data_IF_918933375736
#
_entry.id   IF_918933375736
#
_cell.length_a   1.000
_cell.length_b   1.000
_cell.length_c   1.000
_cell.angle_alpha   90.00
_cell.angle_beta   90.00
_cell.angle_gamma   90.00
#
_symmetry.space_group_name_H-M   'P 1'
#
loop_
_entity.id
_entity.type
_entity.pdbx_description
1 polymer ?
#
# COMPACT_ATOMS: atom_id res chain seq x y z
N UNK A 1 -22.88 -47.86 10.40
CA UNK A 1 -21.90 -48.35 9.81
C UNK A 1 -20.99 -47.92 10.08
N UNK A 2 -19.79 -47.79 10.55
CA UNK A 2 -18.53 -49.08 11.59
C UNK A 2 -17.93 -49.58 9.65
N UNK A 3 -16.60 -49.56 10.11
CA UNK A 3 -15.98 -49.25 10.59
C UNK A 3 -14.29 -49.52 9.75
N UNK A 4 -13.51 -48.56 10.67
CA UNK A 4 -12.48 -49.55 11.68
C UNK A 4 -10.88 -48.84 10.74
N UNK A 5 -10.04 -48.40 11.12
CA UNK A 5 -8.33 -48.69 11.82
C UNK A 5 -7.78 -49.90 11.57
N UNK A 6 -6.45 -49.23 11.13
CA UNK A 6 -5.28 -49.76 11.81
C UNK A 6 -3.82 -49.59 11.01
N UNK A 7 -2.76 -49.00 11.14
CA UNK A 7 -1.51 -48.92 12.35
C UNK A 7 -0.65 -50.20 11.88
N UNK A 8 0.86 -49.53 11.46
CA UNK A 8 1.83 -49.85 12.25
C UNK A 8 2.95 -49.54 11.52
N UNK A 9 4.05 -49.44 12.23
CA UNK A 9 5.26 -49.76 12.69
C UNK A 9 6.67 -49.63 12.19
N UNK A 10 7.43 -48.75 12.13
CA UNK A 10 9.03 -48.49 12.66
C UNK A 10 9.83 -49.67 12.69
N UNK A 11 10.96 -49.37 12.38
CA UNK A 11 11.94 -50.43 12.49
C UNK A 11 13.18 -49.75 12.53
N UNK A 12 13.80 -49.59 13.59
CA UNK A 12 14.72 -48.57 13.56
C UNK A 12 16.16 -49.96 13.09
N UNK A 13 17.54 -49.11 12.97
CA UNK A 13 18.75 -49.60 13.01
C UNK A 13 19.70 -49.09 12.13
N UNK A 14 20.88 -49.10 13.15
CA UNK A 14 21.82 -48.60 13.80
C UNK A 14 23.23 -48.99 12.99
N UNK A 15 24.59 -48.31 13.51
CA UNK A 15 25.78 -48.85 13.91
C UNK A 15 26.20 -48.34 12.30
N UNK A 16 27.63 -47.72 12.27
CA UNK A 16 28.82 -47.61 12.88
C UNK A 16 29.68 -47.13 12.41
N UNK A 17 30.55 -46.34 12.47
CA UNK A 17 31.67 -45.75 13.26
C UNK A 17 33.37 -46.81 12.14
N UNK A 18 34.37 -46.14 12.28
CA UNK A 18 35.51 -45.88 11.69
C UNK A 18 35.87 -45.46 10.80
N UNK A 19 37.39 -45.25 9.70
CA UNK A 19 38.42 -45.17 11.08
C UNK A 19 39.21 -44.04 10.53
N UNK A 20 40.20 -43.40 11.12
CA UNK A 20 41.21 -42.69 10.71
C UNK A 20 42.59 -43.12 9.92
N UNK A 21 43.37 -42.53 9.14
CA UNK A 21 44.52 -42.55 8.08
C UNK A 21 45.23 -41.66 8.24
N UNK A 22 46.30 -41.53 9.00
CA UNK A 22 47.08 -40.33 8.79
C UNK A 22 48.03 -41.16 7.25
N UNK A 23 48.84 -40.42 6.81
CA UNK A 23 50.08 -40.55 6.21
C UNK A 23 50.68 -39.16 5.58
N UNK A 24 51.99 -38.81 6.81
CA UNK A 24 53.05 -38.39 6.38
C UNK A 24 53.81 -38.75 5.39
N UNK A 25 54.53 -38.24 4.33
CA UNK A 25 55.30 -38.26 3.15
C UNK A 25 56.07 -36.83 3.21
N UNK A 26 57.05 -36.55 3.14
CA UNK A 26 58.50 -35.92 3.02
C UNK A 26 58.19 -35.36 2.00
N UNK A 27 58.74 -34.15 1.53
CA UNK A 27 60.00 -33.15 1.51
C UNK A 27 60.85 -33.48 0.21
N UNK A 28 60.99 -32.63 -0.84
CA UNK A 28 61.94 -32.24 -1.40
C UNK A 28 62.23 -30.84 -1.98
N UNK A 29 63.19 -30.24 -1.82
CA UNK A 29 63.17 -28.76 -2.27
C UNK A 29 63.38 -28.31 -3.30
N UNK A 30 62.61 -27.01 -4.13
CA UNK A 30 63.60 -26.23 -5.05
C UNK A 30 63.57 -24.47 -4.56
N UNK A 31 64.34 -23.99 -4.08
CA UNK A 31 63.96 -22.54 -4.00
C UNK A 31 63.71 -22.04 -5.30
N UNK A 32 62.60 -21.34 -5.06
CA UNK A 32 62.48 -20.16 -6.07
C UNK A 32 61.33 -18.88 -5.39
N UNK A 33 61.77 -17.55 -5.85
CA UNK A 33 61.55 -16.18 -5.32
C UNK A 33 60.45 -16.43 -4.81
N UNK A 34 59.96 -15.29 -3.88
CA UNK A 34 58.51 -14.96 -3.66
C UNK A 34 58.19 -13.92 -4.24
N UNK A 35 56.62 -14.12 -4.75
CA UNK A 35 56.01 -13.15 -5.55
C UNK A 35 55.58 -12.15 -4.94
N UNK A 36 55.11 -10.43 -5.18
CA UNK A 36 55.17 -9.60 -4.08
C UNK A 36 53.67 -10.19 -3.56
N UNK A 37 53.89 -9.58 -2.18
CA UNK A 37 52.67 -9.77 -1.31
C UNK A 37 51.59 -8.51 -1.64
N UNK A 38 50.47 -9.00 -2.41
CA UNK A 38 49.36 -8.22 -2.41
C UNK A 38 48.52 -8.49 -0.87
N UNK A 39 49.01 -7.29 -0.07
CA UNK A 39 48.39 -8.04 1.42
C UNK A 39 46.69 -7.56 0.90
N UNK A 40 46.29 -8.87 1.17
CA UNK A 40 45.11 -8.94 1.20
C UNK A 40 44.30 -8.68 2.67
N UNK A 41 43.55 -7.01 2.64
CA UNK A 41 43.10 -7.17 3.99
C UNK A 41 42.16 -7.87 4.34
N UNK A 42 42.35 -8.76 5.20
CA UNK A 42 41.24 -10.20 5.64
C UNK A 42 40.52 -8.75 6.45
N UNK A 43 38.68 -8.75 5.68
CA UNK A 43 37.86 -8.38 6.39
C UNK A 43 37.42 -8.97 7.83
N UNK A 44 37.15 -8.23 9.04
CA UNK A 44 37.20 -8.78 9.92
C UNK A 44 36.28 -10.11 9.93
N UNK A 45 36.63 -11.55 11.08
CA UNK A 45 36.43 -13.00 10.56
C UNK A 45 34.48 -12.55 11.28
N UNK A 46 33.60 -13.23 10.44
CA UNK A 46 32.37 -13.46 10.26
C UNK A 46 32.30 -13.71 12.37
N UNK A 47 31.48 -12.64 12.95
CA UNK A 47 30.99 -12.94 14.48
C UNK A 47 30.28 -14.11 14.23
N UNK A 48 30.81 -15.18 15.26
CA UNK A 48 29.97 -16.61 15.92
C UNK A 48 28.88 -16.63 16.25
N UNK A 49 29.33 -15.16 17.19
CA UNK A 49 27.47 -14.80 18.25
C UNK A 49 26.33 -14.92 17.54
N UNK A 50 25.66 -15.56 18.02
CA UNK A 50 24.07 -15.92 17.52
C UNK A 50 23.74 -14.41 17.08
N UNK A 51 23.05 -14.18 16.03
CA UNK A 51 22.44 -12.97 15.59
C UNK A 51 21.11 -12.77 16.42
N UNK A 52 20.65 -12.18 16.30
CA UNK A 52 19.45 -11.23 16.81
C UNK A 52 18.20 -11.89 16.22
N UNK A 53 17.46 -12.53 16.69
CA UNK A 53 16.32 -12.65 15.69
C UNK A 53 15.02 -11.83 16.14
N UNK A 54 14.56 -11.30 14.35
CA UNK A 54 13.75 -10.35 14.83
C UNK A 54 12.57 -10.67 13.75
N UNK A 55 11.32 -10.23 14.10
CA UNK A 55 9.81 -11.05 13.40
C UNK A 55 9.46 -9.30 12.79
N UNK A 56 9.39 -9.92 11.52
CA UNK A 56 8.43 -8.65 10.54
C UNK A 56 7.26 -9.35 10.00
N UNK A 57 6.50 -8.08 9.74
CA UNK A 57 5.19 -8.67 9.46
C UNK A 57 5.04 -7.61 8.64
N UNK A 58 4.14 -8.74 7.21
CA UNK A 58 3.82 -8.12 6.20
C UNK A 58 1.98 -8.58 5.96
N UNK A 59 1.02 -7.38 5.10
CA UNK A 59 0.04 -7.92 4.84
C UNK A 59 0.09 -8.77 3.92
N UNK A 60 -1.05 -9.75 3.22
CA UNK A 60 -0.51 -10.50 1.82
C UNK A 60 -0.74 -9.75 0.80
N UNK A 61 0.28 -9.56 -0.02
CA UNK A 61 0.31 -8.81 -1.26
C UNK A 61 -0.49 -9.87 -2.40
N UNK A 62 -1.48 -8.68 -3.41
CA UNK A 62 -1.79 -10.02 -4.28
C UNK A 62 -0.96 -9.76 -5.37
N UNK A 63 0.24 -9.03 -5.41
CA UNK A 63 1.22 -9.15 -6.58
C UNK A 63 2.26 -10.86 -6.33
N UNK A 64 2.00 -11.13 -7.72
CA UNK A 64 3.05 -12.52 -7.78
C UNK A 64 4.76 -12.48 -7.65
N UNK A 65 5.33 -12.67 -6.79
CA UNK A 65 6.18 -13.03 -6.33
C UNK A 65 6.98 -11.79 -5.01
N UNK A 66 6.47 -11.15 -4.87
CA UNK A 66 6.43 -10.02 -3.34
C UNK A 66 6.77 -10.73 -2.55
N UNK A 67 5.99 -11.59 -1.74
CA UNK A 67 6.43 -12.80 -0.61
C UNK A 67 8.04 -12.97 -1.18
N UNK A 68 8.22 -13.57 -1.94
CA UNK A 68 9.50 -14.41 -2.11
C UNK A 68 10.74 -12.97 -2.10
N UNK A 69 10.42 -11.97 -2.78
CA UNK A 69 11.24 -10.75 -2.58
C UNK A 69 11.36 -10.20 -1.11
N UNK A 70 10.76 -10.53 -0.48
CA UNK A 70 10.95 -9.32 1.15
C UNK A 70 11.48 -10.72 2.20
N UNK A 71 10.89 -11.90 1.76
CA UNK A 71 11.94 -12.62 2.14
C UNK A 71 13.00 -12.85 2.15
N UNK A 72 13.51 -12.77 0.90
CA UNK A 72 14.98 -12.55 0.14
C UNK A 72 15.61 -11.77 0.65
N UNK A 73 14.91 -10.40 0.83
CA UNK A 73 15.55 -8.89 1.30
C UNK A 73 16.07 -9.33 2.66
N UNK A 74 15.20 -9.94 3.81
CA UNK A 74 15.01 -10.07 4.98
C UNK A 74 16.37 -11.29 5.16
N UNK A 75 16.37 -12.04 4.67
CA UNK A 75 17.58 -13.32 4.38
C UNK A 75 19.00 -12.71 4.10
N UNK A 76 19.01 -11.54 3.37
CA UNK A 76 20.54 -10.73 2.89
C UNK A 76 20.71 -9.81 3.79
N UNK A 77 20.30 -9.33 5.26
CA UNK A 77 20.63 -8.47 6.26
C UNK A 77 21.62 -9.36 6.54
N UNK A 78 22.50 -8.38 7.22
CA UNK A 78 23.85 -8.51 7.87
C UNK A 78 23.93 -9.24 9.09
N UNK A 79 23.30 -8.13 9.73
CA UNK A 79 23.26 -7.69 11.17
C UNK A 79 21.90 -8.62 12.27
N UNK A 80 21.03 -8.88 11.60
CA UNK A 80 20.35 -9.69 12.39
C UNK A 80 19.51 -11.09 11.59
N UNK A 81 18.86 -12.12 12.53
CA UNK A 81 18.32 -13.10 11.81
C UNK A 81 16.65 -12.54 11.44
N UNK A 82 16.25 -12.03 10.41
CA UNK A 82 14.78 -11.79 10.44
C UNK A 82 13.55 -12.62 9.19
N UNK A 83 13.23 -12.63 10.45
CA UNK A 83 12.23 -13.96 9.80
C UNK A 83 10.70 -13.22 9.45
N UNK A 84 9.95 -13.25 8.25
CA UNK A 84 9.40 -12.77 7.51
C UNK A 84 7.97 -13.32 7.51
N UNK A 85 6.68 -12.91 8.22
CA UNK A 85 5.46 -13.00 8.73
C UNK A 85 4.34 -12.64 7.55
N UNK A 86 3.78 -13.70 6.74
CA UNK A 86 3.10 -12.98 5.50
C UNK A 86 1.48 -13.13 6.13
N UNK A 87 0.76 -12.33 6.20
CA UNK A 87 -0.17 -12.18 6.94
C UNK A 87 -1.92 -11.60 6.02
N UNK A 88 -2.08 -13.20 5.53
CA UNK A 88 -3.25 -12.67 4.31
C UNK A 88 -5.03 -12.51 5.46
N UNK A 89 -5.89 -11.70 4.80
CA UNK A 89 -6.78 -11.40 5.20
C UNK A 89 -7.04 -9.92 5.92
N UNK A 90 -7.55 -9.25 6.80
CA UNK A 90 -7.95 -7.85 7.26
C UNK A 90 -6.23 -8.09 8.18
N UNK A 91 -5.47 -7.51 7.86
CA UNK A 91 -4.30 -7.04 8.66
C UNK A 91 -4.32 -6.03 8.97
N UNK A 92 -4.83 -5.07 9.09
CA UNK A 92 -4.52 -3.91 9.76
C UNK A 92 -5.96 -3.83 11.03
N UNK A 93 -6.50 -4.53 10.73
CA UNK A 93 -7.33 -5.26 12.15
C UNK A 93 -6.19 -6.16 13.23
N UNK A 94 -5.46 -6.89 12.82
CA UNK A 94 -4.69 -7.73 12.89
C UNK A 94 -3.43 -7.36 13.75
N UNK A 95 -2.70 -5.80 13.39
CA UNK A 95 -1.79 -4.81 13.95
C UNK A 95 -2.72 -4.48 15.09
N UNK A 96 -3.82 -4.01 14.62
CA UNK A 96 -3.97 -3.28 16.13
C UNK A 96 -4.41 -4.41 17.16
N UNK A 97 -4.90 -5.35 16.98
CA UNK A 97 -5.18 -6.43 18.07
C UNK A 97 -3.59 -6.59 18.58
N UNK A 98 -2.73 -6.62 17.46
CA UNK A 98 -1.01 -7.22 18.27
C UNK A 98 -0.64 -6.41 19.18
N UNK A 99 -0.43 -4.82 19.12
CA UNK A 99 0.06 -3.65 19.58
C UNK A 99 -0.53 -4.07 20.94
N UNK A 100 -1.79 -4.23 20.99
CA UNK A 100 -2.02 -4.30 22.52
C UNK A 100 -1.75 -5.52 23.60
N UNK A 101 -1.39 -7.05 22.47
CA UNK A 101 -1.03 -8.11 23.19
C UNK A 101 0.43 -7.88 23.54
N UNK A 102 1.25 -8.89 24.13
CA UNK A 102 2.41 -9.28 23.94
C UNK A 102 3.27 -9.97 22.73
N UNK A 103 2.74 -10.36 22.00
CA UNK A 103 2.73 -11.19 20.56
C UNK A 103 2.68 -10.50 19.09
N UNK A 104 3.72 -9.29 19.43
CA UNK A 104 4.32 -8.29 18.33
C UNK A 104 5.68 -8.38 17.40
N UNK A 105 5.31 -8.61 16.04
CA UNK A 105 6.20 -7.93 15.48
C UNK A 105 7.10 -7.07 16.17
N UNK A 106 8.96 -7.39 15.95
CA UNK A 106 9.43 -6.34 15.94
C UNK A 106 9.47 -5.26 15.04
N UNK A 107 9.20 -5.61 13.99
CA UNK A 107 9.07 -4.54 12.14
C UNK A 107 7.72 -4.69 12.15
N UNK A 108 6.76 -4.13 11.28
CA UNK A 108 5.86 -4.45 10.30
C UNK A 108 5.56 -3.04 10.14
N UNK A 109 4.69 -3.52 8.58
CA UNK A 109 4.19 -2.17 7.81
C UNK A 109 2.65 -1.76 8.47
N UNK A 110 2.30 -0.30 8.30
CA UNK A 110 1.17 0.00 8.82
C UNK A 110 1.22 1.27 8.35
N UNK A 111 -0.20 2.53 8.26
CA UNK A 111 -0.06 3.51 8.09
C UNK A 111 -0.10 4.02 9.47
N UNK A 112 0.76 5.02 10.04
CA UNK A 112 0.69 5.66 11.66
C UNK A 112 -0.42 6.14 11.88
N UNK A 113 -1.04 5.91 13.48
CA UNK A 113 -2.04 6.43 13.52
C UNK A 113 -1.91 7.03 15.08
N UNK A 114 -2.29 8.53 15.28
CA UNK A 114 -2.01 9.01 16.46
C UNK A 114 -2.24 8.31 18.05
N UNK A 115 -2.83 7.38 17.93
CA UNK A 115 -3.50 6.92 18.94
C UNK A 115 -2.44 6.18 19.55
N UNK A 116 -1.40 5.35 18.76
CA UNK A 116 -0.48 4.54 18.89
C UNK A 116 0.83 5.09 19.26
N UNK A 117 1.03 6.28 18.61
CA UNK A 117 2.33 7.01 19.31
C UNK A 117 1.86 7.53 20.83
N UNK A 118 0.58 7.80 21.12
CA UNK A 118 0.24 8.60 22.36
C UNK A 118 0.01 7.52 22.91
N UNK A 119 0.01 6.53 22.72
CA UNK A 119 -0.19 4.97 23.71
C UNK A 119 1.47 4.14 23.54
N UNK A 120 2.35 5.20 23.55
CA UNK A 120 4.26 4.36 23.11
C UNK A 120 3.79 3.07 22.23
N UNK A 121 3.17 2.73 21.27
CA UNK A 121 3.21 1.50 20.90
C UNK A 121 3.89 1.30 19.82
N UNK A 122 4.44 2.44 19.19
CA UNK A 122 5.56 3.00 17.94
C UNK A 122 6.52 3.44 18.15
N UNK A 123 7.91 3.36 18.03
CA UNK A 123 9.09 4.65 18.02
C UNK A 123 9.07 5.13 16.82
N UNK A 124 9.67 6.31 17.48
CA UNK A 124 10.32 7.59 16.19
C UNK A 124 11.49 6.66 15.55
N UNK A 125 11.38 7.20 14.00
CA UNK A 125 12.43 7.17 13.71
C UNK A 125 12.89 8.31 12.50
N UNK A 126 12.90 9.37 13.53
CA UNK A 126 13.37 10.51 12.57
C UNK A 126 15.05 10.43 12.31
N UNK A 127 15.27 9.76 13.17
CA UNK A 127 17.41 9.36 13.30
C UNK A 127 17.59 8.79 12.02
N UNK A 128 16.86 7.48 11.85
CA UNK A 128 17.25 6.87 10.43
C UNK A 128 16.20 7.51 9.15
N UNK A 129 15.46 8.08 8.91
CA UNK A 129 15.02 9.34 8.38
C UNK A 129 15.77 10.38 7.54
N UNK A 130 16.16 10.79 8.60
CA UNK A 130 17.05 12.11 8.97
C UNK A 130 17.88 12.90 7.57
N UNK A 131 19.05 11.42 7.39
CA UNK A 131 20.06 11.93 5.87
C UNK A 131 19.46 11.47 4.89
N UNK A 132 17.92 11.37 4.51
CA UNK A 132 17.12 11.21 3.14
C UNK A 132 15.84 11.49 3.01
N UNK A 133 15.25 12.49 4.49
CA UNK A 133 14.24 13.06 4.40
C UNK A 133 13.14 13.95 3.65
N UNK A 134 14.76 14.53 2.84
CA UNK A 134 13.89 15.47 1.54
C UNK A 134 13.94 14.98 -0.07
N UNK A 135 14.00 13.63 0.23
CA UNK A 135 14.08 12.62 -0.92
C UNK A 135 12.60 11.98 -1.03
N UNK A 136 12.02 12.39 0.10
CA UNK A 136 10.15 11.85 -0.25
C UNK A 136 9.25 12.73 -0.32
N UNK A 137 8.26 12.92 -0.93
CA UNK A 137 7.38 14.04 -0.91
C UNK A 137 6.49 13.89 0.11
N UNK A 138 5.85 15.15 0.71
CA UNK A 138 5.48 15.46 1.70
C UNK A 138 4.34 15.07 2.00
N UNK A 139 3.19 14.34 0.87
CA UNK A 139 1.86 13.62 0.75
C UNK A 139 2.75 12.59 1.55
N UNK A 140 3.57 11.65 0.83
CA UNK A 140 3.76 10.07 1.47
C UNK A 140 4.15 10.31 2.98
N UNK A 141 5.11 11.29 3.55
CA UNK A 141 5.41 11.67 4.65
C UNK A 141 4.60 11.99 5.47
N UNK A 142 3.38 12.46 5.58
CA UNK A 142 2.49 12.98 6.20
C UNK A 142 1.57 11.28 6.14
N UNK A 143 1.83 10.47 5.86
CA UNK A 143 1.26 9.29 5.98
C UNK A 143 1.69 8.81 7.23
N UNK A 144 3.30 8.93 7.48
CA UNK A 144 3.97 8.54 8.58
C UNK A 144 4.19 9.28 9.57
N UNK A 145 3.74 10.40 9.53
CA UNK A 145 4.07 11.67 10.52
C UNK A 145 3.59 11.90 11.26
N UNK A 146 3.57 11.37 12.93
CA UNK A 146 2.34 12.78 14.01
C UNK A 146 3.45 13.78 14.83
N UNK A 147 2.33 14.61 14.97
CA UNK A 147 3.44 15.72 15.84
C UNK A 147 5.07 16.49 15.56
N UNK A 148 4.57 16.17 14.01
CA UNK A 148 6.43 16.50 13.39
C UNK A 148 7.27 15.37 13.12
N UNK A 149 7.13 14.36 13.86
CA UNK A 149 7.83 13.05 14.22
C UNK A 149 7.35 12.22 12.90
N UNK A 150 8.53 11.39 12.44
CA UNK A 150 8.06 10.39 11.60
C UNK A 150 8.44 9.33 12.42
N UNK A 151 7.31 8.13 12.36
CA UNK A 151 7.17 6.73 12.83
C UNK A 151 7.38 5.78 11.80
N UNK A 152 7.53 5.68 10.66
CA UNK A 152 7.13 4.65 9.63
C UNK A 152 7.84 5.21 8.50
N UNK A 153 8.69 4.04 8.05
CA UNK A 153 9.69 4.49 6.64
C UNK A 153 8.99 4.23 5.32
N UNK A 154 8.05 5.05 4.80
CA UNK A 154 7.85 4.81 3.72
C UNK A 154 8.19 3.51 2.75
N UNK A 155 7.30 2.86 2.06
CA UNK A 155 7.99 1.36 1.36
C UNK A 155 7.84 1.89 -0.09
N UNK A 156 6.35 2.31 -0.55
CA UNK A 156 6.35 2.76 -2.12
C UNK A 156 4.99 3.64 -1.77
N UNK A 157 4.78 3.75 -3.27
CA UNK A 157 3.54 5.09 -2.84
C UNK A 157 2.01 4.46 -3.92
N UNK A 158 1.34 3.77 -3.51
CA UNK A 158 0.77 3.54 -3.88
C UNK A 158 -0.93 4.44 -4.08
N UNK A 159 -1.24 4.23 -5.47
CA UNK A 159 -2.37 5.68 -5.75
C UNK A 159 -3.54 4.31 -6.69
N UNK A 160 -4.52 5.09 -6.61
CA UNK A 160 -5.63 4.61 -7.60
C UNK A 160 -6.28 5.36 -8.69
N UNK A 161 -6.01 4.75 -9.89
CA UNK A 161 -6.53 5.74 -10.92
C UNK A 161 -7.95 5.23 -11.96
N UNK A 162 -8.57 5.80 -12.78
CA UNK A 162 -9.82 5.32 -13.35
C UNK A 162 -9.47 4.70 -14.72
N UNK A 163 -9.65 3.63 -14.85
CA UNK A 163 -9.41 2.79 -15.74
C UNK A 163 -10.68 2.60 -17.21
N UNK A 164 -9.89 2.65 -18.05
CA UNK A 164 -10.89 2.77 -19.29
C UNK A 164 -10.36 2.21 -20.47
N UNK A 165 -11.36 1.91 -21.38
CA UNK A 165 -11.52 0.79 -22.84
C UNK A 165 -11.30 1.84 -23.46
N UNK A 166 -10.17 2.02 -24.32
CA UNK A 166 -10.38 3.24 -25.55
C UNK A 166 -11.30 2.98 -26.49
N UNK A 167 -11.01 1.60 -26.99
CA UNK A 167 -11.87 0.85 -27.74
C UNK A 167 -13.54 1.25 -27.66
N UNK A 168 -14.20 1.08 -26.64
CA UNK A 168 -15.54 0.84 -25.91
C UNK A 168 -15.61 2.51 -26.04
N UNK A 169 -14.87 3.42 -25.61
CA UNK A 169 -14.98 5.14 -25.60
C UNK A 169 -15.35 5.10 -27.09
N UNK A 170 -14.56 5.14 -27.75
CA UNK A 170 -14.54 5.09 -29.14
C UNK A 170 -16.02 4.71 -30.12
N UNK A 171 -15.91 3.61 -29.52
CA UNK A 171 -17.17 2.85 -30.01
C UNK A 171 -18.52 3.20 -29.35
N UNK A 172 -18.84 4.11 -28.43
CA UNK A 172 -19.29 4.99 -28.05
C UNK A 172 -19.66 6.30 -28.25
N UNK A 173 -18.57 6.97 -28.83
CA UNK A 173 -18.30 8.46 -29.12
C UNK A 173 -18.43 9.44 -27.94
N UNK A 174 -17.95 8.77 -26.55
CA UNK A 174 -17.66 9.15 -25.60
C UNK A 174 -15.95 9.37 -25.25
N UNK A 175 -15.73 10.62 -24.94
CA UNK A 175 -14.42 11.04 -24.89
C UNK A 175 -13.70 11.06 -23.06
N UNK A 176 -12.85 10.27 -23.35
CA UNK A 176 -12.11 10.19 -21.40
C UNK A 176 -12.73 11.47 -20.62
N UNK A 177 -13.58 10.94 -19.62
CA UNK A 177 -14.80 12.06 -18.53
C UNK A 177 -13.32 13.19 -17.94
N UNK A 178 -13.98 14.66 -18.06
CA UNK A 178 -12.91 15.17 -17.54
C UNK A 178 -13.63 16.05 -16.29
N UNK A 179 -14.86 15.53 -15.85
CA UNK A 179 -15.57 16.38 -14.79
C UNK A 179 -16.40 14.92 -14.36
N UNK A 180 -16.81 14.99 -12.64
CA UNK A 180 -17.77 14.03 -12.60
C UNK A 180 -18.87 13.76 -13.15
N UNK A 181 -19.88 15.02 -13.29
CA UNK A 181 -21.30 14.75 -14.51
C UNK A 181 -20.47 13.93 -15.64
N UNK A 182 -19.49 14.10 -16.48
CA UNK A 182 -19.32 13.51 -18.05
C UNK A 182 -18.58 11.95 -17.34
N UNK A 183 -17.97 11.80 -16.38
CA UNK A 183 -18.23 10.32 -16.08
C UNK A 183 -19.23 9.87 -15.79
N UNK A 184 -20.78 9.91 -15.03
CA UNK A 184 -21.74 9.84 -14.46
C UNK A 184 -22.28 9.17 -16.23
N UNK A 185 -22.29 10.40 -17.27
CA UNK A 185 -23.19 10.22 -18.29
C UNK A 185 -21.90 9.39 -19.39
N UNK A 186 -20.76 9.17 -19.53
CA UNK A 186 -20.44 7.69 -19.93
C UNK A 186 -20.40 6.75 -19.58
N UNK A 187 -20.76 6.68 -17.89
CA UNK A 187 -20.63 5.46 -17.31
C UNK A 187 -22.47 4.61 -18.24
N UNK A 188 -23.29 5.84 -18.15
CA UNK A 188 -24.59 5.88 -18.57
C UNK A 188 -24.66 5.07 -19.87
N UNK A 189 -23.63 6.21 -20.57
CA UNK A 189 -23.36 5.71 -22.33
C UNK A 189 -23.23 4.14 -22.62
N UNK A 190 -21.83 3.77 -21.64
CA UNK A 190 -21.15 2.51 -21.49
C UNK A 190 -22.16 1.34 -21.56
N UNK A 191 -23.05 1.41 -20.59
CA UNK A 191 -23.93 0.37 -20.07
C UNK A 191 -24.75 0.12 -20.95
N UNK A 192 -24.48 -0.72 -21.62
CA UNK A 192 -24.81 -1.74 -22.70
C UNK A 192 -24.56 -3.40 -22.82
N UNK A 193 -25.77 -4.59 -23.34
CA UNK A 193 -25.28 -5.52 -23.84
C UNK A 193 -24.84 -6.50 -22.71
N UNK A 194 -25.18 -5.91 -21.56
CA UNK A 194 -24.53 -6.74 -20.03
C UNK A 194 -23.34 -6.32 -19.46
N UNK A 195 -23.08 -5.36 -20.60
CA UNK A 195 -21.56 -4.62 -19.44
C UNK A 195 -21.85 -3.54 -18.85
N UNK A 196 -21.56 -3.18 -17.48
CA UNK A 196 -21.76 -2.21 -17.18
C UNK A 196 -20.85 -0.95 -16.92
N UNK A 197 -21.07 0.31 -17.03
CA UNK A 197 -20.44 1.68 -17.73
C UNK A 197 -19.10 1.42 -16.56
N UNK A 198 -19.15 1.33 -15.59
CA UNK A 198 -18.26 2.06 -14.07
C UNK A 198 -18.37 0.71 -13.18
N UNK A 199 -17.15 0.05 -12.39
CA UNK A 199 -16.88 -0.44 -11.51
C UNK A 199 -16.39 0.60 -10.15
N UNK A 200 -16.56 0.54 -8.91
CA UNK A 200 -15.73 1.04 -7.97
C UNK A 200 -15.62 0.35 -6.81
N UNK A 201 -16.24 -1.06 -6.78
CA UNK A 201 -16.17 -1.65 -5.39
C UNK A 201 -17.58 -2.56 -5.50
N UNK A 202 -18.02 -3.52 -4.72
CA UNK A 202 -19.00 -3.91 -4.45
C UNK A 202 -20.19 -3.52 -3.54
N UNK A 203 -19.56 -2.44 -2.73
CA UNK A 203 -20.10 -1.21 -2.03
C UNK A 203 -20.31 -0.15 -2.73
N UNK A 204 -20.55 0.04 -3.99
CA UNK A 204 -21.13 1.02 -4.68
C UNK A 204 -20.11 2.12 -5.07
N UNK A 205 -19.03 2.05 -4.81
CA UNK A 205 -17.90 2.81 -4.33
C UNK A 205 -18.06 3.80 -3.42
N UNK A 206 -18.26 3.41 -1.94
CA UNK A 206 -18.34 3.93 -0.82
C UNK A 206 -17.03 4.10 0.10
N UNK A 207 -16.36 3.10 -0.26
CA UNK A 207 -14.77 3.02 0.42
C UNK A 207 -13.80 3.51 0.02
N UNK A 208 -13.92 3.68 -1.87
CA UNK A 208 -12.64 4.49 -2.47
C UNK A 208 -13.31 5.30 -2.93
N UNK A 209 -14.39 5.84 -3.10
CA UNK A 209 -14.74 7.43 -3.85
C UNK A 209 -14.96 8.38 -3.19
N UNK A 210 -15.66 8.21 -1.88
CA UNK A 210 -15.29 9.32 -0.97
C UNK A 210 -14.53 10.46 -0.64
N UNK A 211 -13.15 10.07 -1.03
CA UNK A 211 -12.59 10.91 -0.75
C UNK A 211 -12.41 11.62 -1.91
N UNK A 212 -11.54 10.93 -3.04
CA UNK A 212 -11.81 11.59 -3.93
C UNK A 212 -13.06 12.40 -4.44
N UNK A 213 -14.29 11.85 -4.11
CA UNK A 213 -15.69 13.46 -4.20
C UNK A 213 -15.21 14.41 -3.84
N UNK A 214 -14.37 14.44 -2.15
CA UNK A 214 -14.71 15.46 -1.59
C UNK A 214 -13.30 16.41 -2.32
N UNK A 215 -12.16 15.66 -2.52
CA UNK A 215 -11.24 16.23 -3.28
C UNK A 215 -11.74 17.04 -4.61
N UNK A 216 -12.43 16.25 -5.48
CA UNK A 216 -12.86 17.02 -7.15
C UNK A 216 -13.68 18.21 -6.46
N UNK A 217 -14.52 18.33 -5.28
CA UNK A 217 -14.92 19.97 -4.69
C UNK A 217 -14.02 21.03 -4.20
N UNK A 218 -12.32 20.63 -4.14
CA UNK A 218 -11.49 21.05 -3.56
C UNK A 218 -11.41 21.26 -1.87
N UNK A 219 -12.20 19.79 -1.60
CA UNK A 219 -12.26 19.71 0.29
C UNK A 219 -11.17 18.81 0.36
N UNK A 220 -11.27 18.41 1.53
CA UNK A 220 -10.67 17.41 2.29
C UNK A 220 -11.08 16.76 3.22
N UNK A 221 -10.54 15.85 3.88
CA UNK A 221 -10.96 15.25 5.82
C UNK A 221 -10.72 16.11 6.40
N UNK A 222 -9.78 16.92 6.68
CA UNK A 222 -9.20 17.20 7.57
C UNK A 222 -8.44 19.21 6.59
N UNK A 223 -8.61 20.05 7.35
CA UNK A 223 -7.44 21.46 7.23
C UNK A 223 -6.99 21.83 8.54
N UNK A 224 -6.56 22.84 8.09
CA UNK A 224 -5.81 23.57 9.23
C UNK A 224 -4.63 22.81 10.18
N UNK A 225 -3.84 22.00 9.18
CA UNK A 225 -2.94 21.18 10.11
C UNK A 225 -3.18 19.87 10.81
N UNK A 226 -4.53 19.52 10.33
CA UNK A 226 -5.53 18.78 10.88
C UNK A 226 -6.35 18.84 12.25
N UNK A 227 -6.58 20.01 12.47
CA UNK A 227 -7.07 20.78 13.75
C UNK A 227 -8.75 20.55 13.35
N UNK A 228 -9.32 21.11 11.92
CA UNK A 228 -10.54 21.41 11.68
C UNK A 228 -11.04 20.55 10.89
N UNK A 229 -12.55 20.33 10.61
CA UNK A 229 -12.77 19.11 9.69
C UNK A 229 -12.87 19.96 8.08
N UNK A 230 -12.41 19.15 6.79
CA UNK A 230 -12.30 19.71 6.32
C UNK A 230 -13.88 19.82 5.09
N UNK A 231 -14.04 18.77 5.25
CA UNK A 231 -15.56 18.71 4.46
C UNK A 231 -16.54 19.20 5.39
N UNK A 232 -16.40 20.10 6.11
CA UNK A 232 -17.93 21.14 6.39
C UNK A 232 -18.15 22.29 6.10
N UNK A 233 -18.24 22.13 4.55
CA UNK A 233 -18.77 22.82 3.21
C UNK A 233 -19.89 22.32 2.56
N UNK A 234 -20.68 23.37 1.97
CA UNK A 234 -22.00 22.89 1.24
C UNK A 234 -21.74 21.69 0.39
N UNK A 235 -20.76 22.24 -0.45
CA UNK A 235 -20.14 21.40 -1.65
C UNK A 235 -19.69 19.94 -1.41
N UNK A 236 -19.26 19.25 -0.37
CA UNK A 236 -19.57 18.35 0.07
C UNK A 236 -21.13 17.17 -0.51
N UNK A 237 -21.91 17.82 -0.27
CA UNK A 237 -22.80 17.18 0.27
C UNK A 237 -23.52 16.95 -1.65
N UNK A 238 -23.06 18.29 -2.16
CA UNK A 238 -22.89 18.15 -3.77
C UNK A 238 -22.29 17.00 -4.24
N UNK A 239 -20.91 17.10 -3.91
CA UNK A 239 -20.31 16.16 -4.21
C UNK A 239 -20.56 14.46 -4.14
N UNK A 240 -21.25 14.39 -2.86
CA UNK A 240 -21.08 12.91 -2.64
C UNK A 240 -22.67 12.99 -2.80
N UNK A 241 -23.61 13.31 -3.29
CA UNK A 241 -24.78 13.05 -3.71
C UNK A 241 -24.47 12.88 -5.01
N UNK A 242 -23.10 13.24 -5.91
CA UNK A 242 -23.72 12.61 -7.35
C UNK A 242 -22.71 10.77 -7.13
N UNK A 243 -22.53 10.48 -6.14
CA UNK A 243 -22.64 9.34 -6.39
C UNK A 243 -23.97 8.09 -5.88
N UNK A 244 -25.13 8.58 -5.66
CA UNK A 244 -26.07 8.56 -5.64
C UNK A 244 -26.62 8.62 -6.98
N UNK A 245 -26.27 9.21 -7.58
CA UNK A 245 -26.52 9.13 -8.90
C UNK A 245 -26.13 8.13 -9.93
N UNK A 246 -24.65 7.67 -9.57
CA UNK A 246 -24.07 6.73 -10.37
C UNK A 246 -25.05 5.17 -9.90
N UNK A 247 -25.06 5.24 -8.32
CA UNK A 247 -25.95 3.64 -7.90
C UNK A 247 -27.00 4.16 -8.75
N UNK A 248 -28.05 4.89 -8.42
CA UNK A 248 -29.73 4.66 -8.98
C UNK A 248 -29.79 4.57 -10.61
N UNK A 249 -28.87 5.53 -11.05
CA UNK A 249 -28.68 4.93 -12.68
C UNK A 249 -28.63 4.13 -13.21
N UNK A 250 -28.40 2.94 -12.93
CA UNK A 250 -27.89 1.54 -13.01
C UNK A 250 -26.62 1.40 -13.95
N UNK A 251 -25.73 2.35 -13.81
CA UNK A 251 -24.21 2.12 -14.86
C UNK A 251 -23.17 1.39 -13.18
N UNK A 252 -23.03 1.77 -12.58
CA UNK A 252 -22.33 0.84 -11.57
C UNK A 252 -22.13 -0.84 -11.55
N UNK A 253 -21.11 -1.57 -12.00
CA UNK A 253 -21.38 -2.48 -11.37
C UNK A 253 -21.53 -3.23 -10.33
N UNK A 254 -22.29 -3.76 -9.96
CA UNK A 254 -22.63 -4.52 -7.86
C UNK A 254 -22.35 -6.45 -8.24
N UNK A 255 -22.26 -6.65 -7.14
CA UNK A 255 -21.61 -8.25 -7.25
C UNK A 255 -20.60 -8.70 -8.32
N UNK A 256 -19.53 -8.05 -8.27
CA UNK A 256 -18.55 -8.59 -9.22
C UNK A 256 -17.91 -9.88 -8.55
N UNK A 257 -17.07 -10.50 -9.20
CA UNK A 257 -16.29 -11.93 -7.93
C UNK A 257 -15.39 -11.73 -7.03
N UNK A 258 -14.65 -10.34 -7.69
CA UNK A 258 -13.85 -9.54 -6.75
C UNK A 258 -13.77 -8.45 -6.54
N UNK A 259 -13.69 -7.62 -5.84
CA UNK A 259 -13.56 -6.09 -5.33
C UNK A 259 -12.63 -5.56 -6.05
N UNK A 260 -12.51 -3.81 -6.13
CA UNK A 260 -12.28 -2.67 -6.40
C UNK A 260 -10.52 -2.64 -6.83
N UNK A 261 -10.24 -3.87 -5.94
CA UNK A 261 -8.57 -3.69 -5.65
C UNK A 261 -8.14 -4.59 -6.91
N UNK A 262 -8.90 -5.57 -7.33
CA UNK A 262 -8.68 -6.24 -8.52
C UNK A 262 -9.23 -6.69 -10.12
N UNK A 263 -8.66 -6.24 -10.72
CA UNK A 263 -8.80 -5.77 -11.92
C UNK A 263 -9.77 -6.78 -13.08
N UNK A 264 -10.31 -8.34 -12.28
CA UNK A 264 -10.89 -8.88 -13.19
C UNK A 264 -12.43 -8.85 -13.63
N UNK A 265 -13.17 -7.73 -12.98
CA UNK A 265 -14.35 -7.04 -13.65
C UNK A 265 -14.17 -6.25 -14.46
N UNK A 266 -12.58 -5.46 -14.86
CA UNK A 266 -12.36 -4.98 -16.13
C UNK A 266 -12.08 -5.52 -17.14
N UNK A 267 -10.88 -6.36 -16.80
CA UNK A 267 -10.64 -7.83 -17.76
C UNK A 267 -11.34 -8.07 -18.16
N UNK A 268 -12.16 -8.94 -17.75
CA UNK A 268 -13.29 -10.37 -18.04
C UNK A 268 -14.47 -9.24 -18.47
N UNK A 269 -14.86 -8.18 -19.02
CA UNK A 269 -15.44 -7.15 -19.72
C UNK A 269 -16.70 -6.86 -18.73
N UNK A 270 -17.10 -7.09 -18.00
CA UNK A 270 -17.86 -6.78 -16.68
C UNK A 270 -18.23 -5.05 -16.64
N UNK A 271 -17.21 -4.22 -16.94
CA UNK A 271 -17.33 -3.10 -16.74
C UNK A 271 -16.34 -2.59 -17.77
N UNK A 272 -16.86 -1.45 -18.55
CA UNK A 272 -16.02 -0.53 -19.61
C UNK A 272 -15.10 0.30 -18.90
N UNK A 273 -15.06 0.91 -17.52
CA UNK A 273 -14.40 1.59 -16.52
C UNK A 273 -13.88 1.43 -15.48
N UNK A 274 -13.08 1.09 -14.88
CA UNK A 274 -12.39 0.66 -13.28
C UNK A 274 -12.06 1.68 -12.39
N UNK A 275 -12.21 1.91 -11.35
CA UNK A 275 -11.62 2.67 -10.57
C UNK A 275 -10.61 1.37 -9.95
N UNK A 276 -9.46 1.67 -10.05
CA UNK A 276 -8.68 0.38 -9.09
C UNK A 276 -6.90 1.11 -9.18
N UNK A 277 -6.11 -0.03 -8.33
CA UNK A 277 -4.76 0.57 -8.26
C UNK A 277 -4.08 0.10 -9.33
N UNK A 278 -2.98 1.07 -9.61
CA UNK A 278 -1.44 1.26 -10.34
C UNK A 278 -1.01 -0.19 -10.30
N UNK A 279 -1.36 -1.19 -9.45
CA UNK A 279 -0.62 -2.19 -9.21
C UNK A 279 -0.95 -3.51 -9.94
N UNK A 280 -2.59 -2.89 -10.71
CA UNK A 280 -3.21 -4.19 -12.03
C UNK A 280 -2.82 -3.72 -13.39
N UNK A 281 -1.53 -2.51 -13.58
CA UNK A 281 -1.41 -2.22 -14.96
C UNK A 281 -0.89 -3.56 -15.92
N UNK A 282 0.05 -4.48 -14.98
CA UNK A 282 0.20 -5.32 -15.88
C UNK A 282 -0.36 -6.49 -15.90
N UNK A 283 -1.46 -6.60 -15.71
CA UNK A 283 -2.69 -7.30 -15.25
C UNK A 283 -3.28 -7.07 -16.60
N UNK A 284 -3.37 -5.81 -16.37
CA UNK A 284 -4.37 -4.73 -17.60
C UNK A 284 -3.48 -5.25 -18.81
N UNK A 285 -2.44 -4.95 -19.20
CA UNK A 285 -1.57 -4.70 -20.50
C UNK A 285 -1.42 -6.03 -20.88
N UNK A 286 -1.50 -7.00 -20.09
CA UNK A 286 -1.23 -8.43 -20.91
C UNK A 286 -2.87 -8.94 -21.20
N UNK A 287 -3.92 -8.17 -20.55
CA UNK A 287 -5.21 -8.66 -21.36
C UNK A 287 -5.72 -7.52 -22.69
N UNK A 288 -5.01 -6.60 -22.56
CA UNK A 288 -5.31 -5.26 -23.63
C UNK A 288 -4.38 -4.45 -24.23
N UNK A 289 -2.99 -5.54 -24.14
CA UNK A 289 -1.99 -4.23 -25.11
C UNK A 289 -2.14 -2.65 -24.05
N UNK A 290 -2.03 -1.63 -25.67
CA UNK A 290 -2.44 -0.62 -25.34
C UNK A 290 -4.25 -0.19 -25.68
N UNK A 291 -4.88 -1.06 -25.88
CA UNK A 291 -6.28 -0.56 -25.51
C UNK A 291 -6.91 -0.42 -24.03
N UNK A 292 -6.12 0.22 -23.32
CA UNK A 292 -6.63 1.08 -21.92
C UNK A 292 -5.91 2.25 -21.65
N UNK A 293 -6.59 3.20 -21.37
CA UNK A 293 -5.95 4.53 -20.75
C UNK A 293 -6.30 4.63 -19.42
N UNK A 294 -5.30 5.69 -18.29
CA UNK A 294 -5.66 5.76 -16.85
C UNK A 294 -6.03 7.58 -17.03
N UNK A 295 -6.52 8.21 -15.68
CA UNK A 295 -6.98 9.52 -15.89
C UNK A 295 -7.24 8.94 -13.87
N UNK A 296 -6.62 10.44 -14.09
CA UNK A 296 -7.19 10.90 -12.23
C UNK A 296 -8.85 11.10 -12.27
N UNK A 297 -8.97 10.71 -10.95
CA UNK A 297 -10.30 11.13 -10.54
C UNK A 297 -10.66 12.33 -10.69
N UNK A 298 -11.57 12.46 -11.54
CA UNK A 298 -11.95 13.85 -12.79
C UNK A 298 -12.70 15.10 -11.63
N UNK A 299 -12.59 16.13 -11.97
CA UNK A 299 -12.67 17.43 -10.86
C UNK A 299 -14.66 17.42 -11.20
N UNK A 300 -14.94 17.95 -9.52
CA UNK A 300 -16.70 18.34 -9.94
C UNK A 300 -17.35 18.87 -10.41
N UNK A 301 -16.35 20.31 -10.54
CA UNK A 301 -16.42 21.42 -12.01
C UNK A 301 -15.67 22.24 -12.30
N UNK A 302 -15.97 23.18 -12.76
CA UNK A 302 -15.05 24.35 -13.01
C UNK A 302 -13.86 24.74 -12.04
N UNK A 303 -14.40 24.92 -11.09
CA UNK A 303 -13.77 25.10 -9.51
C UNK A 303 -13.00 23.85 -8.92
N UNK A 304 -13.46 23.09 -9.05
CA UNK A 304 -12.23 21.86 -8.51
C UNK A 304 -11.06 21.39 -9.05
N UNK A 305 -10.34 20.11 -8.89
CA UNK A 305 -9.51 19.71 -9.64
C UNK A 305 -9.20 18.22 -9.59
N UNK A 306 -8.77 17.55 -11.01
CA UNK A 306 -8.39 15.88 -10.36
C UNK A 306 -7.93 15.45 -9.16
N UNK A 307 -8.10 14.37 -8.59
CA UNK A 307 -7.58 13.70 -7.86
C UNK A 307 -7.11 12.50 -7.81
N UNK A 308 -5.69 12.34 -6.69
CA UNK A 308 -5.85 10.35 -7.15
C UNK A 308 -5.18 10.49 -5.05
N UNK A 309 -5.86 9.75 -5.06
CA UNK A 309 -4.85 9.16 -3.18
C UNK A 309 -4.19 8.76 -3.37
N UNK A 310 -3.00 9.03 -2.34
CA UNK A 310 -1.95 8.33 -2.28
C UNK A 310 -1.96 7.45 -0.87
N UNK A 311 -1.17 6.30 -0.58
CA UNK A 311 -1.49 6.00 0.47
C UNK A 311 0.12 5.32 0.63
N UNK A 312 0.61 5.14 1.58
CA UNK A 312 2.00 4.16 1.65
C UNK A 312 2.10 3.28 2.80
N UNK A 313 2.17 2.42 2.98
CA UNK A 313 2.50 1.47 3.36
C UNK A 313 3.89 1.96 4.72
N UNK A 314 4.25 2.20 5.54
CA UNK A 314 5.53 2.51 6.37
C UNK A 314 6.29 1.10 7.31
N UNK A 315 7.28 1.01 7.05
CA UNK A 315 7.87 -0.13 8.02
C UNK A 315 8.01 0.53 9.18
N UNK A 316 7.35 0.57 10.31
CA UNK A 316 7.56 0.57 11.72
C UNK A 316 7.87 0.05 12.40
N UNK A 317 8.64 0.78 13.75
CA UNK A 317 9.26 -0.11 14.93
C UNK A 317 8.20 -0.46 16.11
N UNK A 318 8.30 -1.70 16.41
CA UNK A 318 7.13 -1.76 18.03
C UNK A 318 8.16 -1.31 19.26
N UNK A 319 7.37 0.06 19.79
CA UNK A 319 8.46 0.10 20.61
C UNK A 319 8.28 -0.94 22.11
N UNK A 320 7.30 -1.79 22.08
CA UNK A 320 7.99 -3.26 23.15
C UNK A 320 8.90 -4.09 22.51
N UNK A 321 9.60 -4.24 21.33
CA UNK A 321 10.32 -5.39 21.05
C UNK A 321 11.59 -5.14 21.81
N UNK A 322 12.11 -6.36 22.54
CA UNK A 322 13.13 -6.41 23.12
C UNK A 322 14.66 -5.63 22.31
N UNK A 323 14.52 -4.94 20.70
CA UNK A 323 15.21 -5.11 19.70
C UNK A 323 14.77 -4.18 18.91
N UNK A 324 14.76 -3.05 19.50
CA UNK A 324 14.49 -1.80 19.03
C UNK A 324 15.48 -1.31 18.46
N UNK A 325 16.97 -1.40 18.86
CA UNK A 325 17.80 -0.88 18.04
C UNK A 325 18.30 -1.80 16.50
N UNK A 326 17.94 -2.90 17.13
CA UNK A 326 18.51 -3.73 15.63
C UNK A 326 17.55 -4.04 14.81
N UNK A 327 16.01 -3.53 15.43
CA UNK A 327 15.09 -3.26 14.30
C UNK A 327 14.76 -1.87 13.70
N UNK A 328 15.56 -0.94 14.54
CA UNK A 328 15.67 0.44 13.32
C UNK A 328 16.93 0.05 12.62
N UNK A 329 17.88 -0.66 13.13
CA UNK A 329 18.87 -0.63 11.88
C UNK A 329 18.40 -1.64 10.69
N UNK A 330 17.85 -2.85 10.77
CA UNK A 330 17.12 -3.23 9.97
C UNK A 330 16.31 -2.47 8.48
N UNK A 331 15.36 -1.50 9.40
CA UNK A 331 14.23 -0.84 8.77
C UNK A 331 15.11 0.31 7.58
N UNK A 332 16.08 0.87 8.35
CA UNK A 332 17.20 1.48 7.85
C UNK A 332 18.37 0.95 7.04
N UNK A 333 18.72 -0.14 6.89
CA UNK A 333 19.40 -1.03 5.61
C UNK A 333 18.26 -1.32 4.56
N UNK A 334 16.98 -1.56 4.84
CA UNK A 334 16.30 -2.30 4.30
C UNK A 334 15.43 -0.81 3.09
N UNK A 335 14.89 0.23 3.89
CA UNK A 335 14.19 0.81 3.02
C UNK A 335 14.86 2.67 3.41
N UNK A 336 16.52 2.47 3.40
CA UNK A 336 17.37 3.95 3.06
C UNK A 336 18.09 3.31 2.63
N UNK A 337 19.03 2.18 2.77
CA UNK A 337 20.39 1.88 2.47
C UNK A 337 20.45 1.17 0.71
N UNK A 338 19.30 0.35 0.85
CA UNK A 338 19.08 -0.85 -0.27
C UNK A 338 18.28 -0.22 -1.38
N UNK A 339 18.56 0.62 -2.03
CA UNK A 339 17.88 1.15 -3.08
C UNK A 339 17.57 0.53 -4.00
N UNK A 340 18.41 -0.72 -4.34
CA UNK A 340 17.73 -1.94 -5.78
C UNK A 340 16.81 -2.29 -5.27
N UNK A 341 16.78 -2.96 -4.08
CA UNK A 341 15.50 -3.61 -3.51
C UNK A 341 14.21 -2.67 -3.04
N UNK A 342 14.65 -1.29 -2.61
CA UNK A 342 13.21 -0.43 -3.16
C UNK A 342 12.66 -0.13 -4.03
N UNK A 343 13.71 -0.24 -5.37
CA UNK A 343 12.97 -0.12 -6.76
C UNK A 343 12.59 -1.22 -7.47
N UNK A 344 13.11 -2.61 -7.11
CA UNK A 344 12.41 -3.70 -7.21
C UNK A 344 11.36 -4.24 -6.66
N UNK A 345 11.03 -3.73 -5.39
CA UNK A 345 9.57 -3.68 -4.47
C UNK A 345 8.51 -2.66 -4.95
N UNK A 346 9.08 -1.82 -5.91
CA UNK A 346 8.07 -0.86 -6.30
C UNK A 346 7.77 -1.19 -7.28
N UNK A 347 8.42 -1.29 -7.88
CA UNK A 347 8.71 -1.56 -9.98
C UNK A 347 8.08 -2.97 -10.44
N UNK A 348 8.58 -4.23 -10.15
CA UNK A 348 8.84 -5.14 -10.71
C UNK A 348 7.77 -5.97 -10.55
N UNK A 349 6.55 -6.26 -9.18
CA UNK A 349 5.51 -7.09 -9.35
C UNK A 349 4.19 -6.59 -9.66
N UNK A 350 3.84 -5.72 -9.22
CA UNK A 350 2.99 -4.66 -9.07
C UNK A 350 3.43 -2.59 -9.44
N UNK A 351 2.97 -2.35 -10.41
CA UNK A 351 3.62 -0.53 -10.27
C UNK A 351 2.69 0.43 -9.43
N UNK A 352 3.86 0.49 -8.52
CA UNK A 352 4.09 1.20 -7.49
C UNK A 352 4.92 2.49 -7.61
N UNK A 353 4.20 3.59 -7.09
CA UNK A 353 5.16 4.77 -7.46
C UNK A 353 6.52 4.82 -6.34
N UNK A 354 7.78 4.57 -6.61
CA UNK A 354 9.05 4.43 -5.57
C UNK A 354 8.40 5.38 -4.18
N UNK A 355 8.77 5.39 -3.25
CA UNK A 355 8.76 6.80 -2.24
C UNK A 355 9.32 7.52 -2.36
N UNK A 356 10.69 7.04 -2.97
CA UNK A 356 11.81 8.50 -2.84
C UNK A 356 11.46 8.85 -4.32
N UNK A 357 11.79 10.33 -4.61
CA UNK A 357 11.51 10.87 -5.61
C UNK A 357 13.00 10.80 -6.57
N UNK A 358 14.00 10.39 -6.14
CA UNK A 358 15.37 10.00 -6.40
C UNK A 358 15.14 8.98 -7.08
N UNK A 359 14.53 7.74 -6.62
CA UNK A 359 14.16 6.45 -7.50
C UNK A 359 13.17 6.23 -8.56
N UNK A 360 12.46 7.27 -8.76
CA UNK A 360 11.04 7.55 -9.38
C UNK A 360 12.17 7.76 -11.09
N UNK A 361 12.64 8.36 -11.29
CA UNK A 361 13.04 8.57 -12.39
C UNK A 361 14.58 7.15 -12.81
N UNK A 362 14.62 6.38 -11.64
CA UNK A 362 15.16 5.28 -12.12
C UNK A 362 14.06 3.69 -12.85
N UNK A 363 13.21 4.19 -11.86
CA UNK A 363 11.76 3.18 -12.35
C UNK A 363 11.72 3.44 -14.08
N UNK A 364 12.47 2.38 -15.00
CA UNK A 364 11.73 2.31 -16.37
C UNK A 364 10.14 2.25 -16.59
N UNK A 365 9.51 1.16 -15.77
CA UNK A 365 8.18 0.46 -15.89
C UNK A 365 7.58 1.99 -15.67
N UNK A 366 8.00 3.07 -15.06
CA UNK A 366 7.19 4.53 -14.77
C UNK A 366 7.62 5.55 -16.31
N UNK A 367 8.66 5.13 -17.13
CA UNK A 367 8.49 6.29 -17.78
C UNK A 367 7.79 6.17 -19.12
N UNK A 368 7.03 5.48 -19.71
CA UNK A 368 6.06 5.59 -20.66
C UNK A 368 4.52 4.81 -20.52
N UNK A 369 3.51 5.18 -21.38
CA UNK A 369 1.89 4.67 -21.35
C UNK A 369 1.13 5.05 -19.86
N UNK A 370 0.15 4.59 -19.86
CA UNK A 370 -0.52 4.18 -18.52
C UNK A 370 0.00 4.67 -17.26
N UNK A 371 1.42 3.93 -16.67
CA UNK A 371 2.10 4.10 -15.68
C UNK A 371 2.27 5.36 -15.29
N UNK A 372 3.22 5.59 -16.63
CA UNK A 372 3.52 6.82 -16.10
C UNK A 372 3.02 8.29 -16.20
N UNK A 373 1.69 7.73 -16.60
CA UNK A 373 0.42 9.18 -16.77
C UNK A 373 0.01 8.85 -15.26
N UNK A 374 -0.11 7.73 -14.83
CA UNK A 374 -0.77 7.86 -13.28
C UNK A 374 0.62 8.11 -12.07
N UNK A 375 1.69 7.90 -12.47
CA UNK A 375 3.27 8.10 -11.56
C UNK A 375 3.15 10.54 -11.71
N UNK A 376 3.12 10.45 -12.76
CA UNK A 376 2.56 12.13 -13.33
C UNK A 376 1.47 12.99 -12.35
N UNK A 377 0.10 11.96 -12.26
CA UNK A 377 -1.06 12.35 -11.15
C UNK A 377 -0.50 12.03 -9.86
N UNK A 378 0.41 11.05 -9.89
CA UNK A 378 0.83 11.54 -7.89
C UNK A 378 1.69 12.16 -7.75
N UNK A 379 2.35 13.18 -8.87
CA UNK A 379 3.19 14.26 -8.36
C UNK A 379 2.26 15.57 -8.28
N UNK A 380 1.29 15.76 -9.00
CA UNK A 380 0.78 16.89 -9.54
C UNK A 380 -1.22 16.95 -8.86
N UNK A 381 -1.11 15.81 -8.45
CA UNK A 381 -2.98 15.19 -7.78
C UNK A 381 -3.15 14.74 -6.43
N UNK A 382 -2.09 14.19 -5.71
CA UNK A 382 -1.81 13.37 -4.62
C UNK A 382 -2.85 14.18 -3.74
N UNK A 383 -3.81 13.42 -3.02
CA UNK A 383 -4.05 13.33 -1.69
C UNK A 383 -4.08 12.28 -0.82
N UNK A 384 -3.91 12.88 0.36
CA UNK A 384 -3.85 11.68 1.44
C UNK A 384 -5.14 11.39 1.73
N UNK A 385 -4.95 9.84 2.24
CA UNK A 385 -6.89 9.51 2.84
C UNK A 385 -6.43 9.54 3.94
N UNK A 386 -7.64 10.41 4.33
CA UNK A 386 -7.54 10.78 6.20
C UNK A 386 -6.13 10.67 6.95
N UNK A 387 -4.93 10.43 6.66
CA UNK A 387 -4.13 10.34 7.37
C UNK A 387 -4.17 9.93 8.91
N UNK A 388 -3.11 10.01 9.63
CA UNK A 388 -2.57 9.61 10.94
C UNK A 388 -3.72 10.05 11.57
N UNK A 389 -3.93 11.07 11.71
CA UNK A 389 -5.14 12.26 12.71
C UNK A 389 -6.78 11.48 12.58
N UNK A 390 -6.74 11.01 11.57
CA UNK A 390 -8.07 11.26 10.97
C UNK A 390 -8.80 9.22 11.44
N UNK A 391 -9.52 9.19 13.01
CA UNK A 391 -9.50 8.63 13.50
C UNK A 391 -10.82 7.09 13.15
N UNK A 392 -10.89 6.04 13.37
CA UNK A 392 -11.49 4.80 13.18
C UNK A 392 -12.72 5.77 13.37
N UNK A 393 -13.33 5.98 14.62
CA UNK A 393 -14.76 6.66 14.34
C UNK A 393 -14.99 7.66 13.21
N UNK A 394 -14.42 8.74 13.30
CA UNK A 394 -14.71 9.97 12.32
C UNK A 394 -14.89 9.05 10.83
N UNK A 395 -13.95 8.16 10.72
CA UNK A 395 -13.98 6.90 9.48
C UNK A 395 -15.37 6.21 8.85
N UNK A 396 -15.76 5.93 10.07
CA UNK A 396 -16.68 4.85 10.37
C UNK A 396 -18.24 5.79 10.20
N UNK A 397 -18.05 7.17 10.70
CA UNK A 397 -19.29 7.84 10.70
C UNK A 397 -19.68 8.72 9.11
N UNK A 398 -18.16 8.99 8.35
CA UNK A 398 -18.36 9.37 7.05
C UNK A 398 -18.49 8.22 6.10
N UNK A 399 -17.87 7.18 6.52
CA UNK A 399 -18.52 5.83 5.49
C UNK A 399 -20.08 5.76 5.57
N UNK A 400 -20.64 5.78 6.82
CA UNK A 400 -21.85 5.55 7.22
C UNK A 400 -23.00 6.23 6.21
N UNK A 401 -22.24 7.68 6.67
CA UNK A 401 -22.91 9.28 5.83
C UNK A 401 -23.09 8.84 4.26
N UNK A 402 -22.24 8.20 3.70
CA UNK A 402 -21.96 8.03 2.30
C UNK A 402 -22.61 6.90 1.98
N UNK A 403 -22.52 5.76 2.52
CA UNK A 403 -23.69 4.86 2.12
C UNK A 403 -25.30 5.19 2.14
N UNK A 404 -25.42 5.78 3.53
CA UNK A 404 -26.62 6.00 3.25
C UNK A 404 -27.22 6.84 2.22
N UNK A 405 -26.62 7.79 1.32
CA UNK A 405 -26.28 9.02 0.30
C UNK A 405 -26.71 8.17 -0.79
N UNK A 406 -25.35 6.86 -0.96
CA UNK A 406 -25.65 6.62 -2.23
C UNK A 406 -26.37 5.80 -2.61
N UNK A 407 -26.88 4.87 -1.37
CA UNK A 407 -27.62 3.31 -1.69
C UNK A 407 -28.80 3.83 -1.18
N UNK A 408 -29.59 4.10 -0.23
CA UNK A 408 -30.48 4.81 0.28
C UNK A 408 -31.18 5.95 -0.52
N UNK A 409 -30.83 6.75 -1.05
CA UNK A 409 -30.62 8.57 -1.55
C UNK A 409 -31.28 9.21 -0.39
N UNK A 410 -30.52 9.16 0.89
CA UNK A 410 -30.77 10.11 1.59
C UNK A 410 -30.60 10.96 1.74
N UNK A 411 -31.01 12.56 1.82
CA UNK A 411 -30.43 13.97 1.87
C UNK A 411 -28.82 13.74 2.31
N UNK A 412 -28.15 14.48 1.23
CA UNK A 412 -26.83 14.54 1.45
C UNK A 412 -26.19 15.60 2.20
N UNK A 413 -26.96 16.80 2.72
CA UNK A 413 -26.55 17.85 3.60
C UNK A 413 -27.06 17.18 4.92
N UNK A 414 -28.09 16.36 5.03
CA UNK A 414 -28.52 15.97 6.75
C UNK A 414 -26.79 14.81 7.11
N UNK A 415 -26.49 14.18 6.42
CA UNK A 415 -25.77 13.27 6.25
C UNK A 415 -24.53 13.48 6.43
N UNK A 416 -23.90 14.77 5.88
CA UNK A 416 -22.66 15.13 5.97
C UNK A 416 -22.58 15.74 7.26
N UNK A 417 -23.27 16.37 7.63
CA UNK A 417 -23.85 17.52 9.05
C UNK A 417 -23.51 16.39 10.25
N UNK A 418 -24.27 14.92 9.59
CA UNK A 418 -23.94 14.10 11.17
C UNK A 418 -22.42 13.56 11.05
N UNK A 419 -21.97 13.16 10.11
CA UNK A 419 -20.61 12.83 9.86
C UNK A 419 -19.30 13.95 10.43
N UNK A 420 -19.97 15.36 10.18
CA UNK A 420 -18.62 16.41 10.85
C UNK A 420 -18.96 16.88 12.04
N UNK A 421 -19.56 16.20 12.80
CA UNK A 421 -20.35 16.39 13.87
C UNK A 421 -19.44 15.51 15.07
N UNK A 422 -19.39 14.27 14.57
CA UNK A 422 -18.61 13.27 14.87
C UNK A 422 -17.30 13.60 14.66
N UNK A 423 -16.89 14.18 13.47
CA UNK A 423 -15.39 14.11 13.13
C UNK A 423 -15.05 15.60 14.41
N UNK A 424 -15.73 16.11 14.12
CA UNK A 424 -15.79 17.80 15.42
C UNK A 424 -14.92 17.07 17.03
N UNK A 425 -15.89 16.37 17.65
CA UNK A 425 -15.88 15.57 18.67
C UNK A 425 -14.67 14.43 19.04
N UNK A 426 -14.43 13.72 17.71
CA UNK A 426 -13.01 13.22 18.07
C UNK A 426 -11.57 14.25 17.47
N UNK A 427 -11.77 15.43 17.01
CA UNK A 427 -10.61 16.11 16.98
C UNK A 427 -10.63 16.98 18.49
N UNK A 428 -11.74 17.16 18.86
CA UNK A 428 -11.53 17.84 20.75
C UNK A 428 -11.30 16.62 21.17
N UNK A 429 -11.31 15.51 21.17
CA UNK A 429 -10.96 13.99 22.50
C UNK A 429 -9.44 14.42 21.77
N UNK A 430 -9.37 14.85 20.48
CA UNK A 430 -7.53 14.34 20.64
C UNK A 430 -7.08 15.70 21.06
N UNK A 431 -7.38 16.91 20.59
CA UNK A 431 -6.79 18.17 20.92
C UNK A 431 -7.43 19.25 21.81
N UNK A 432 -8.32 18.87 22.32
CA UNK A 432 -8.92 19.75 23.66
C UNK A 432 -9.69 20.32 23.31
#
# INVERSE_FOLDING_TARGET
>A
MQRNRRSFLALAGAGAVSALATACGSNTGRQGEPPPSTAYSAGPPPSDAPKVALQQWYHAYGEEGVQDAVKRYAASYPGASVNVQWNPGDYDSKIVTALQNSKVPDVFEAQVKIDWVRQNQVVSLDDVIAPVKGDFSPAVLAAQTVEGKVYGIPQATDTQVLFYRKSLLQAAGVQPPQTVDELIDAAAKLTKDGVKGFFAGNDGGVGVLTGPLLWSAGLDYLKNGNREVGFDDPRAATALGKLHTLNANGSLLLGAPADWSDASAFIDGLTAMQWTGLWNVPKIRQAFDDDFGVLPFPKLDGSGAPSVPVGAYGAMVNAKSAHVAEAKAFVKWLWIDQTQDQLEFATKFGFHVPARQSLIGRADSLKSGPAADAARFVQENSHLVGGPVWTQQSNTALSDAVAKIAKEGADPAAQVKTAVEVAKAELKRLFG
#
